data_IF_840664122807
#
_entry.id   IF_840664122807
#
_cell.length_a   1.000
_cell.length_b   1.000
_cell.length_c   1.000
_cell.angle_alpha   90.00
_cell.angle_beta   90.00
_cell.angle_gamma   90.00
#
_symmetry.space_group_name_H-M   'P 1'
#
loop_
_entity.id
_entity.type
_entity.pdbx_description
1 polymer ?
#
# COMPACT_ATOMS: atom_id res chain seq x y z
N UNK A 1 -9.06 1.92 -9.79
CA UNK A 1 -9.34 0.63 -9.33
C UNK A 1 -7.81 -0.09 -8.52
N UNK A 2 -6.84 0.47 -9.17
CA UNK A 2 -5.50 -0.09 -8.48
C UNK A 2 -5.25 0.41 -6.95
N UNK A 3 -5.37 2.05 -6.86
CA UNK A 3 -5.36 2.07 -5.62
C UNK A 3 -6.31 1.79 -4.87
N UNK A 4 -7.26 1.10 -5.14
CA UNK A 4 -8.31 0.61 -3.89
C UNK A 4 -7.76 -0.97 -3.62
N UNK A 5 -7.49 -1.68 -4.18
CA UNK A 5 -6.95 -2.80 -4.14
C UNK A 5 -5.06 -2.85 -3.11
N UNK A 6 -4.31 -1.73 -3.06
CA UNK A 6 -3.34 -1.84 -2.57
C UNK A 6 -3.94 -1.22 -1.17
N UNK A 7 -4.75 -0.51 -0.95
CA UNK A 7 -5.70 -0.11 0.52
C UNK A 7 -6.54 -1.36 1.08
N UNK A 8 -6.60 -1.98 0.37
CA UNK A 8 -7.29 -3.42 0.87
C UNK A 8 -5.97 -4.21 1.74
N UNK A 9 -5.20 -4.19 0.88
CA UNK A 9 -3.55 -5.07 1.25
C UNK A 9 -3.08 -4.58 2.47
N UNK A 10 -3.23 -3.26 2.30
CA UNK A 10 -2.76 -2.32 3.59
C UNK A 10 -3.24 -2.63 4.89
N UNK A 11 -4.22 -2.25 4.85
CA UNK A 11 -5.79 -3.03 5.75
C UNK A 11 -5.02 -4.34 6.29
N UNK A 12 -5.60 -5.65 4.93
CA UNK A 12 -4.96 -6.52 5.56
C UNK A 12 -3.26 -7.00 6.11
N UNK A 13 -2.56 -6.02 5.84
CA UNK A 13 -1.49 -6.11 6.69
C UNK A 13 -1.32 -5.09 7.76
N UNK A 14 -1.97 -4.45 8.02
CA UNK A 14 -2.49 -3.43 9.88
C UNK A 14 -3.32 -5.05 10.54
N UNK A 15 -3.87 -5.90 10.41
CA UNK A 15 -4.58 -6.82 11.11
C UNK A 15 -3.29 -7.64 10.98
N UNK A 16 -3.07 -8.56 9.93
CA UNK A 16 -2.24 -9.45 10.36
C UNK A 16 -0.75 -9.09 11.11
N UNK A 17 -0.18 -7.79 11.07
CA UNK A 17 1.07 -7.64 12.03
C UNK A 17 0.39 -7.71 13.29
N UNK A 18 -0.94 -7.24 13.68
CA UNK A 18 -0.99 -7.47 15.54
C UNK A 18 -0.76 -8.82 15.74
N UNK A 19 -1.01 -10.46 14.79
CA UNK A 19 -0.50 -11.25 15.29
C UNK A 19 0.69 -11.75 15.14
N UNK A 20 1.74 -10.77 14.83
CA UNK A 20 3.16 -10.77 14.23
C UNK A 20 3.94 -11.93 15.97
N UNK A 21 4.55 -12.52 15.76
CA UNK A 21 5.19 -13.47 16.90
C UNK A 21 4.08 -14.83 16.89
N UNK A 22 2.80 -14.79 16.89
CA UNK A 22 2.00 -15.73 16.91
C UNK A 22 1.72 -17.43 16.31
N UNK A 23 2.69 -18.12 16.34
CA UNK A 23 2.71 -19.47 15.57
C UNK A 23 1.46 -19.92 14.77
N UNK A 24 1.02 -20.01 13.68
CA UNK A 24 -0.42 -20.19 13.14
C UNK A 24 -0.45 -22.03 13.51
N UNK A 25 -1.49 -22.51 13.32
CA UNK A 25 -1.57 -24.22 13.30
C UNK A 25 -0.77 -24.19 12.00
N UNK A 26 0.60 -25.58 12.37
CA UNK A 26 1.33 -25.90 11.29
C UNK A 26 2.74 -25.40 10.87
N UNK A 27 3.08 -24.60 12.20
CA UNK A 27 4.80 -24.12 12.08
C UNK A 27 4.05 -23.12 11.17
N UNK A 28 3.81 -22.23 10.52
CA UNK A 28 4.20 -21.23 9.79
C UNK A 28 3.99 -19.96 10.57
N UNK A 29 4.74 -19.05 10.75
CA UNK A 29 4.90 -17.75 10.82
C UNK A 29 4.50 -16.97 9.97
N UNK A 30 3.62 -15.64 10.60
CA UNK A 30 2.85 -14.51 9.22
C UNK A 30 3.49 -13.47 9.41
N UNK A 31 4.31 -12.78 8.89
CA UNK A 31 4.88 -11.64 8.22
C UNK A 31 4.04 -10.56 8.08
N UNK A 32 3.38 -9.96 9.10
CA UNK A 32 2.19 -8.95 8.30
C UNK A 32 2.75 -7.42 8.03
N UNK A 33 4.19 -7.57 9.13
CA UNK A 33 4.72 -5.87 9.04
C UNK A 33 5.33 -5.59 7.70
N UNK A 34 5.99 -6.98 7.19
CA UNK A 34 6.26 -6.88 5.69
C UNK A 34 5.09 -6.54 4.08
N UNK A 35 3.69 -7.03 4.28
CA UNK A 35 2.94 -7.16 3.94
C UNK A 35 2.05 -5.60 3.79
N UNK A 36 2.49 -4.87 4.80
CA UNK A 36 2.06 -3.88 5.17
C UNK A 36 2.65 -2.87 4.61
N UNK A 37 4.41 -2.95 5.20
CA UNK A 37 5.30 -2.22 4.03
C UNK A 37 5.01 -1.96 2.48
N UNK A 38 5.44 -3.35 2.19
CA UNK A 38 4.99 -3.31 0.64
C UNK A 38 3.74 -2.80 0.36
N UNK A 39 2.66 -2.85 0.94
CA UNK A 39 1.21 -1.89 0.06
C UNK A 39 1.06 -0.55 0.41
N UNK A 40 2.35 -0.19 1.62
CA UNK A 40 1.96 1.35 1.68
C UNK A 40 3.28 1.88 0.82
N UNK A 41 4.26 1.29 -0.01
CA UNK A 41 4.90 1.76 -0.91
C UNK A 41 4.08 1.93 -2.33
N UNK A 42 3.70 0.93 -2.71
CA UNK A 42 2.96 0.73 -3.66
C UNK A 42 1.82 1.69 -3.82
N UNK A 43 0.82 2.09 -2.58
CA UNK A 43 0.32 3.20 -2.39
C UNK A 43 0.42 4.55 -2.64
N UNK A 44 1.85 4.66 -1.73
CA UNK A 44 2.96 5.99 -2.38
C UNK A 44 3.29 6.10 -4.07
N UNK A 45 3.65 5.29 -4.32
CA UNK A 45 3.89 5.20 -6.30
C UNK A 45 2.67 5.86 -6.88
N UNK A 46 1.39 4.60 -6.79
CA UNK A 46 0.48 5.34 -7.46
C UNK A 46 -0.12 6.54 -7.01
N UNK A 47 -0.11 6.89 -5.89
CA UNK A 47 -0.47 8.53 -5.30
C UNK A 47 0.77 9.31 -6.27
N UNK A 48 1.68 8.95 -6.32
CA UNK A 48 3.07 9.83 -7.61
C UNK A 48 2.61 9.87 -8.45
N UNK A 49 2.18 9.04 -9.05
CA UNK A 49 1.28 8.61 -10.35
C UNK A 49 0.43 9.51 -10.83
N UNK A 50 -0.39 9.73 -10.06
CA UNK A 50 -1.91 10.25 -10.17
C UNK A 50 -1.03 11.36 -10.43
N UNK A 51 -0.67 11.91 -9.24
CA UNK A 51 -0.10 13.46 -9.02
C UNK A 51 0.61 14.14 -10.46
N UNK A 52 1.73 13.26 -11.00
CA UNK A 52 2.09 13.51 -11.48
C UNK A 52 1.00 13.41 -13.18
N UNK A 53 0.06 12.43 -13.56
CA UNK A 53 -0.68 12.70 -14.41
C UNK A 53 -1.90 13.90 -14.29
N UNK A 54 -2.35 14.31 -12.84
CA UNK A 54 -3.31 15.16 -12.45
C UNK A 54 -2.80 16.68 -12.69
N UNK A 55 -1.43 16.88 -12.76
CA UNK A 55 -0.37 18.52 -13.00
C UNK A 55 -0.09 18.78 -14.46
N UNK A 56 0.09 17.95 -15.60
CA UNK A 56 0.13 17.97 -16.45
C UNK A 56 -0.66 18.96 -17.87
N UNK A 57 -1.48 19.59 -17.63
CA UNK A 57 -2.33 20.36 -18.02
C UNK A 57 -2.28 22.07 -17.39
N UNK A 58 -2.63 21.93 -16.04
CA UNK A 58 -2.90 23.48 -15.38
C UNK A 58 -1.86 24.14 -15.32
N UNK A 59 -0.80 23.98 -15.42
CA UNK A 59 0.58 24.53 -15.02
C UNK A 59 1.06 25.29 -16.23
N UNK A 60 0.94 24.64 -17.42
CA UNK A 60 1.35 25.42 -18.73
C UNK A 60 0.93 26.42 -19.21
N UNK A 61 -0.61 27.07 -18.75
CA UNK A 61 -1.59 27.70 -19.07
C UNK A 61 -1.11 28.94 -18.28
N UNK A 62 -0.64 29.03 -17.08
CA UNK A 62 -0.45 29.98 -15.94
C UNK A 62 0.63 30.41 -15.95
N UNK A 63 1.83 30.25 -17.01
CA UNK A 63 3.24 31.64 -17.19
C UNK A 63 2.79 32.60 -17.08
#
# INVERSE_FOLDING_TARGET
>A
KQLATAKIKQQWGNNLKKFEGIQMPGGVTLNGQKIYDEATEEIKEMEEQIYQMGSLPSEIFTG
#
